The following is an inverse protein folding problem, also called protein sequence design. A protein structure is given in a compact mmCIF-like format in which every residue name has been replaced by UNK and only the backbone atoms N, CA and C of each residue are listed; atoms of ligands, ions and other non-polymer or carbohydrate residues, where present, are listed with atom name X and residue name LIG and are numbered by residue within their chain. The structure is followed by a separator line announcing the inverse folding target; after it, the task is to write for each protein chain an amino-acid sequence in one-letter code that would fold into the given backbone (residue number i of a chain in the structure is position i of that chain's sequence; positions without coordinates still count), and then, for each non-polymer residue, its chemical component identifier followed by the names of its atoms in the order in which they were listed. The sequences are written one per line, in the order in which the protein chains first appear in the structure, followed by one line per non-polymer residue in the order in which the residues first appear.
data_IF_998324982073
#
_entry.id   IF_998324982073
#
_cell.length_a   1.000
_cell.length_b   1.000
_cell.length_c   1.000
_cell.angle_alpha   90.00
_cell.angle_beta   90.00
_cell.angle_gamma   90.00
#
_symmetry.space_group_name_H-M   'P 1'
#
loop_
_entity.id
_entity.type
_entity.pdbx_description
1 polymer ?
#
# COMPACT_ATOMS: atom_id res chain seq x y z
N UNK A 1 -4.19 -16.49 57.42
CA UNK A 1 -3.54 -16.84 56.22
C UNK A 1 -4.31 -16.84 55.16
N UNK A 2 -3.75 -16.44 53.81
CA UNK A 2 -4.28 -15.87 52.46
C UNK A 2 -3.57 -17.08 51.54
N UNK A 3 -4.73 -17.61 51.32
CA UNK A 3 -4.49 -19.04 50.64
C UNK A 3 -3.85 -18.76 49.14
N UNK A 4 -2.73 -19.01 48.95
CA UNK A 4 -1.89 -18.46 47.39
C UNK A 4 -3.04 -19.83 46.79
N UNK A 5 -4.14 -19.52 46.53
CA UNK A 5 -4.48 -20.71 45.26
C UNK A 5 -3.60 -20.00 43.76
N UNK A 6 -2.72 -20.43 43.70
CA UNK A 6 -2.91 -20.82 42.43
C UNK A 6 -2.76 -20.05 40.91
N UNK A 7 -1.66 -19.54 41.13
CA UNK A 7 -1.27 -18.24 39.55
C UNK A 7 -0.96 -19.81 38.63
N UNK A 8 -1.13 -21.29 38.30
CA UNK A 8 -1.04 -22.52 38.11
C UNK A 8 -1.74 -22.49 37.10
N UNK A 9 -3.36 -21.95 37.21
CA UNK A 9 -4.55 -22.70 36.70
C UNK A 9 -4.75 -21.86 35.40
N UNK A 10 -4.25 -20.61 35.63
CA UNK A 10 -4.48 -19.71 34.30
C UNK A 10 -3.53 -19.59 33.04
N UNK A 11 -2.75 -20.30 32.82
CA UNK A 11 -1.26 -20.75 31.97
C UNK A 11 -1.68 -21.79 31.54
N UNK A 12 -2.08 -23.05 31.90
CA UNK A 12 -2.05 -23.81 31.19
C UNK A 12 -3.20 -24.28 30.08
N UNK A 13 -4.01 -23.71 30.10
CA UNK A 13 -5.15 -23.45 28.62
C UNK A 13 -5.18 -22.24 28.25
N UNK A 14 -4.53 -21.40 28.07
CA UNK A 14 -3.47 -20.81 26.84
C UNK A 14 -2.47 -21.08 25.90
N UNK A 15 -2.36 -22.15 26.46
CA UNK A 15 -0.99 -22.97 25.64
C UNK A 15 -1.30 -24.15 24.97
N UNK A 16 -2.83 -24.88 25.62
CA UNK A 16 -3.01 -26.15 24.20
C UNK A 16 -3.78 -25.32 23.20
N UNK A 17 -3.87 -24.34 23.34
CA UNK A 17 -4.77 -23.13 21.75
C UNK A 17 -4.09 -23.19 21.15
N UNK A 18 -2.72 -22.23 21.39
CA UNK A 18 -2.06 -22.06 20.18
C UNK A 18 -1.02 -22.80 19.70
N UNK A 19 -0.95 -24.04 20.81
CA UNK A 19 -0.12 -25.29 20.10
C UNK A 19 -0.99 -25.92 19.20
N UNK A 20 -2.27 -26.69 18.84
CA UNK A 20 -2.90 -26.65 18.18
C UNK A 20 -2.83 -26.03 16.66
N UNK A 21 -2.53 -24.49 17.01
CA UNK A 21 -2.46 -23.46 15.99
C UNK A 21 -1.49 -23.69 15.22
N UNK A 22 -0.40 -23.77 15.52
CA UNK A 22 1.13 -23.81 15.11
C UNK A 22 1.10 -24.96 14.12
N UNK A 23 0.42 -26.23 14.77
CA UNK A 23 0.80 -27.57 14.56
C UNK A 23 0.35 -27.91 13.01
N UNK A 24 -1.25 -27.46 12.64
CA UNK A 24 -1.54 -27.52 11.38
C UNK A 24 -0.90 -26.40 10.31
N UNK A 25 -0.47 -24.96 10.48
CA UNK A 25 0.29 -24.06 10.12
C UNK A 25 1.35 -25.21 9.25
N UNK A 26 2.09 -25.85 9.78
CA UNK A 26 2.87 -27.07 9.92
C UNK A 26 2.53 -27.91 8.72
N UNK A 27 1.40 -27.95 8.66
CA UNK A 27 1.02 -29.38 7.27
C UNK A 27 0.43 -28.35 6.30
N UNK A 28 0.12 -27.16 6.70
CA UNK A 28 -0.24 -26.35 5.18
C UNK A 28 1.29 -25.97 4.48
N UNK A 29 1.83 -25.63 4.77
CA UNK A 29 2.87 -25.28 4.18
C UNK A 29 4.04 -26.45 3.77
N UNK A 30 3.53 -27.46 4.07
CA UNK A 30 4.17 -28.80 3.79
C UNK A 30 3.52 -29.27 2.41
N UNK A 31 2.37 -29.20 2.65
CA UNK A 31 1.14 -28.88 1.08
C UNK A 31 1.64 -27.68 0.12
N UNK A 32 2.20 -26.45 0.56
CA UNK A 32 2.72 -25.62 -0.06
C UNK A 32 3.68 -26.29 -0.93
N UNK A 33 4.47 -27.37 -0.50
CA UNK A 33 5.61 -27.46 -0.75
C UNK A 33 5.46 -29.32 -1.93
N UNK A 34 4.28 -29.77 -2.14
CA UNK A 34 3.96 -30.49 -3.36
C UNK A 34 3.35 -30.32 -4.47
N UNK A 35 2.53 -28.94 -4.67
CA UNK A 35 2.27 -28.26 -6.06
C UNK A 35 2.43 -27.14 -5.57
N UNK A 36 3.53 -26.54 -5.44
CA UNK A 36 3.88 -25.11 -6.14
C UNK A 36 3.81 -25.19 -7.61
N UNK A 37 2.89 -25.03 -8.73
CA UNK A 37 2.80 -24.98 -9.67
C UNK A 37 2.96 -23.48 -9.80
N UNK A 38 4.33 -23.36 -9.68
CA UNK A 38 5.46 -22.42 -10.82
C UNK A 38 4.03 -20.68 -10.41
N UNK A 39 4.46 -20.10 -9.28
CA UNK A 39 3.59 -18.65 -9.74
C UNK A 39 4.35 -17.93 -10.32
N UNK A 40 3.85 -18.42 -11.72
CA UNK A 40 4.41 -17.28 -12.72
C UNK A 40 5.67 -17.17 -12.75
N UNK A 41 6.65 -18.25 -13.03
CA UNK A 41 8.43 -18.31 -12.82
C UNK A 41 9.10 -17.34 -14.00
N UNK A 42 8.71 -16.42 -15.13
CA UNK A 42 8.82 -15.85 -15.82
C UNK A 42 7.12 -14.53 -15.91
N UNK A 43 7.66 -13.15 -16.08
CA UNK A 43 6.77 -11.95 -16.37
C UNK A 43 7.66 -11.23 -17.04
N UNK A 44 7.71 -10.86 -18.75
CA UNK A 44 8.15 -9.83 -19.05
C UNK A 44 6.69 -8.37 -18.80
N UNK A 45 7.25 -7.30 -18.57
CA UNK A 45 6.37 -6.62 -18.57
C UNK A 45 7.24 -4.67 -17.73
N UNK A 46 6.57 -4.27 -17.43
CA UNK A 46 7.41 -2.88 -17.05
C UNK A 46 6.45 -3.00 -15.80
N UNK A 47 6.79 -2.71 -14.52
CA UNK A 47 6.53 -2.38 -13.03
C UNK A 47 6.95 -0.99 -13.03
N UNK A 48 7.03 -0.07 -12.84
CA UNK A 48 7.19 1.52 -12.47
C UNK A 48 7.16 1.11 -10.59
N UNK A 49 7.34 0.35 -10.21
CA UNK A 49 7.67 0.23 -8.24
C UNK A 49 6.08 0.03 -8.16
N UNK A 50 5.08 0.76 -8.38
CA UNK A 50 4.22 1.27 -7.94
C UNK A 50 2.48 0.24 -8.41
N UNK A 51 2.52 0.58 -9.75
CA UNK A 51 1.44 -0.05 -10.51
C UNK A 51 2.26 -0.56 -11.88
N UNK A 52 1.92 -1.89 -12.15
CA UNK A 52 2.75 -2.35 -13.41
C UNK A 52 1.52 -2.98 -14.35
N UNK A 53 1.87 -3.68 -15.46
CA UNK A 53 1.68 -4.53 -16.28
C UNK A 53 2.47 -5.70 -16.64
N UNK A 54 2.12 -6.71 -16.68
CA UNK A 54 3.01 -7.60 -16.35
C UNK A 54 1.99 -9.06 -17.26
N UNK A 55 3.34 -9.13 -18.22
CA UNK A 55 2.70 -10.79 -19.00
C UNK A 55 3.03 -11.83 -18.82
N UNK A 56 2.22 -13.10 -18.66
CA UNK A 56 2.60 -14.30 -18.40
C UNK A 56 3.18 -14.74 -19.62
N UNK A 57 4.27 -15.37 -19.22
CA UNK A 57 4.54 -16.74 -20.32
C UNK A 57 3.90 -18.08 -19.74
N UNK A 58 2.57 -18.37 -20.19
CA UNK A 58 1.86 -19.77 -20.18
C UNK A 58 2.74 -20.96 -20.55
N UNK A 59 3.63 -21.45 -19.82
CA UNK A 59 4.41 -22.33 -20.74
C UNK A 59 3.67 -23.70 -20.91
N UNK A 60 2.58 -23.83 -20.26
CA UNK A 60 1.73 -25.26 -20.55
C UNK A 60 0.51 -25.02 -21.63
N UNK A 61 0.17 -23.83 -22.00
CA UNK A 61 -0.54 -24.06 -23.49
C UNK A 61 -0.29 -24.05 -24.61
N UNK A 62 -0.56 -25.23 -25.44
CA UNK A 62 0.15 -25.30 -26.81
C UNK A 62 -0.52 -23.78 -27.33
N UNK A 63 -1.14 -23.08 -26.93
CA UNK A 63 -1.58 -21.71 -27.48
C UNK A 63 -1.05 -20.81 -26.69
N UNK A 64 0.48 -20.10 -27.11
CA UNK A 64 1.20 -19.01 -26.78
C UNK A 64 0.03 -18.12 -26.56
N UNK A 65 -0.99 -17.81 -25.92
CA UNK A 65 -1.46 -16.76 -25.60
C UNK A 65 -0.77 -15.85 -23.99
N UNK A 66 -0.03 -14.80 -24.42
CA UNK A 66 -0.06 -14.35 -22.87
C UNK A 66 -0.76 -13.62 -22.32
N UNK A 67 -0.70 -13.68 -21.02
CA UNK A 67 -2.72 -13.48 -20.50
C UNK A 67 -1.47 -11.93 -19.85
N UNK A 68 -2.42 -10.71 -19.46
CA UNK A 68 -1.96 -9.28 -19.16
C UNK A 68 -2.41 -9.16 -17.84
N UNK A 69 -1.64 -9.21 -16.97
CA UNK A 69 -2.33 -8.88 -15.31
C UNK A 69 -1.62 -7.41 -15.13
N UNK A 70 -2.69 -6.95 -14.24
CA UNK A 70 -1.94 -5.45 -13.34
C UNK A 70 -1.32 -6.02 -12.13
N UNK A 71 -0.37 -5.56 -11.84
CA UNK A 71 0.50 -5.64 -10.91
C UNK A 71 0.42 -4.62 -9.93
N UNK A 72 -0.32 -4.75 -8.83
CA UNK A 72 -0.04 -3.73 -7.19
C UNK A 72 0.83 -4.18 -6.30
N UNK A 73 2.06 -3.58 -6.71
CA UNK A 73 2.97 -3.76 -6.16
C UNK A 73 3.48 -3.28 -4.69
N UNK A 74 3.41 -1.79 -4.55
CA UNK A 74 3.37 -1.07 -3.75
C UNK A 74 2.23 -0.29 -3.51
N UNK A 75 1.32 -0.26 -4.34
CA UNK A 75 -0.09 0.41 -3.82
C UNK A 75 -0.75 -0.55 -3.72
N UNK A 76 -1.86 -0.25 -2.77
CA UNK A 76 -3.51 -0.65 -2.35
C UNK A 76 -3.10 -2.25 -1.46
N UNK A 77 -2.33 -2.95 -1.66
CA UNK A 77 -3.08 -4.38 -1.17
C UNK A 77 -2.13 -5.54 -1.09
N UNK A 78 -1.72 -5.68 -0.07
CA UNK A 78 -1.04 -6.99 0.35
C UNK A 78 -1.94 -8.18 1.07
N UNK A 79 -1.55 -9.54 0.69
CA UNK A 79 -2.45 -10.79 1.86
C UNK A 79 -1.67 -10.00 3.02
N UNK A 80 -2.23 -9.95 4.15
CA UNK A 80 -2.43 -10.04 5.87
C UNK A 80 -1.60 -11.36 6.36
N UNK A 81 -0.66 -11.91 5.81
CA UNK A 81 -0.83 -13.06 6.82
C UNK A 81 -0.37 -12.36 8.36
N UNK A 82 -1.73 -13.18 8.66
CA UNK A 82 -1.82 -12.64 10.22
C UNK A 82 -1.28 -13.55 11.50
N UNK A 83 0.11 -13.98 12.01
CA UNK A 83 0.47 -14.88 12.81
C UNK A 83 -0.85 -14.92 14.04
N UNK A 84 -1.04 -15.79 14.02
CA UNK A 84 -2.43 -16.52 14.31
C UNK A 84 -2.87 -17.70 14.42
N UNK A 85 -4.27 -17.84 14.96
CA UNK A 85 -5.18 -19.26 15.16
C UNK A 85 -6.11 -19.17 13.43
N UNK A 86 -5.88 -17.71 13.24
CA UNK A 86 -6.46 -17.40 11.85
C UNK A 86 -5.45 -16.56 10.84
N UNK A 87 -4.70 -17.97 10.83
CA UNK A 87 -3.46 -17.82 9.27
C UNK A 87 -4.48 -17.73 8.65
N UNK A 88 -3.66 -16.69 7.46
CA UNK A 88 -4.59 -16.76 5.78
C UNK A 88 -3.41 -17.24 5.02
N UNK A 89 -3.57 -17.82 4.19
CA UNK A 89 -2.40 -17.92 2.91
C UNK A 89 -3.02 -18.32 2.01
N UNK A 90 -2.07 -17.70 0.81
CA UNK A 90 -2.82 -17.61 -0.58
C UNK A 90 -2.18 -19.04 -0.76
N UNK A 91 -2.74 -19.83 -2.03
CA UNK A 91 -2.34 -21.06 -2.80
C UNK A 91 -3.16 -20.92 -4.36
N UNK A 92 -2.54 -21.45 -5.40
CA UNK A 92 -3.42 -21.75 -6.93
C UNK A 92 -3.23 -23.17 -6.94
N UNK A 93 -4.49 -23.74 -7.03
CA UNK A 93 -5.00 -24.79 -7.42
C UNK A 93 -5.62 -24.99 -8.99
N UNK A 94 -5.19 -26.04 -9.71
CA UNK A 94 -6.10 -26.18 -11.48
C UNK A 94 -6.20 -24.37 -11.86
N UNK A 95 -5.41 -23.75 -11.78
CA UNK A 95 -5.28 -22.27 -12.07
C UNK A 95 -6.06 -21.18 -11.83
N UNK A 96 -7.04 -21.56 -10.21
CA UNK A 96 -7.52 -20.85 -9.90
C UNK A 96 -6.88 -20.12 -8.40
N UNK A 97 -6.84 -19.40 -7.84
CA UNK A 97 -6.88 -18.91 -6.83
C UNK A 97 -7.25 -19.43 -5.81
N UNK A 98 -6.70 -19.45 -4.48
CA UNK A 98 -7.70 -20.04 -3.22
C UNK A 98 -6.71 -18.85 -2.04
N UNK A 99 -8.10 -18.85 -1.30
CA UNK A 99 -7.21 -18.13 0.15
C UNK A 99 -7.67 -19.20 0.82
N UNK A 100 -6.80 -19.80 2.07
CA UNK A 100 -6.84 -20.62 3.53
C UNK A 100 -6.63 -20.24 4.18
N UNK A 101 -8.07 -19.97 4.99
CA UNK A 101 -7.94 -19.76 6.37
C UNK A 101 -7.76 -21.15 7.36
N UNK A 102 -7.11 -20.68 8.40
CA UNK A 102 -7.15 -21.50 9.75
C UNK A 102 -8.50 -21.30 10.88
N UNK A 103 -9.00 -22.34 10.77
CA UNK A 103 -10.17 -22.04 11.74
C UNK A 103 -9.95 -23.01 13.08
N UNK A 104 -9.97 -22.84 14.33
CA UNK A 104 -9.89 -23.22 15.37
C UNK A 104 -11.23 -24.21 15.80
N UNK A 105 -11.50 -25.14 16.09
CA UNK A 105 -13.03 -25.62 16.58
C UNK A 105 -12.11 -26.53 18.09
N UNK A 106 -12.87 -25.60 18.99
CA UNK A 106 -12.81 -26.58 20.70
C UNK A 106 -14.29 -27.56 20.99
N UNK A 107 -13.88 -28.91 20.94
CA UNK A 107 -15.14 -29.45 21.47
C UNK A 107 -14.96 -30.14 22.77
N UNK A 108 -14.80 -29.93 24.02
CA UNK A 108 -14.87 -30.64 25.71
C UNK A 108 -13.38 -29.71 25.62
N UNK A 109 -12.50 -30.95 25.87
CA UNK A 109 -10.95 -30.41 26.36
C UNK A 109 -10.01 -30.60 25.45
N UNK A 110 -10.77 -31.12 23.91
CA UNK A 110 -9.75 -31.20 22.45
C UNK A 110 -10.43 -30.20 21.64
N UNK A 111 -8.94 -29.57 21.33
CA UNK A 111 -9.06 -28.62 20.21
C UNK A 111 -8.42 -29.55 19.15
N UNK A 112 -9.04 -28.90 17.69
CA UNK A 112 -9.00 -29.41 16.54
C UNK A 112 -8.58 -28.17 15.69
N UNK A 113 -7.84 -28.08 14.26
CA UNK A 113 -8.03 -27.10 13.96
C UNK A 113 -8.34 -27.57 12.44
N UNK A 114 -8.85 -26.63 11.53
CA UNK A 114 -9.50 -26.85 9.98
C UNK A 114 -9.38 -26.04 9.28
N UNK A 115 -9.15 -26.33 8.08
CA UNK A 115 -9.15 -25.15 6.95
C UNK A 115 -9.86 -24.77 6.30
N UNK A 116 -10.84 -23.69 5.78
CA UNK A 116 -11.52 -23.03 4.75
C UNK A 116 -11.26 -22.64 3.62
N UNK A 117 -11.07 -23.36 2.82
CA UNK A 117 -10.56 -22.65 1.54
C UNK A 117 -11.53 -21.91 0.97
N UNK A 118 -11.59 -20.77 0.59
CA UNK A 118 -12.62 -19.59 -0.61
C UNK A 118 -11.58 -19.28 -1.75
N UNK A 119 -12.19 -19.75 -2.66
CA UNK A 119 -11.64 -19.28 -3.95
C UNK A 119 -11.96 -17.84 -4.39
N UNK A 120 -10.85 -17.24 -4.84
CA UNK A 120 -10.58 -15.98 -5.20
C UNK A 120 -10.65 -15.57 -6.58
N UNK A 121 -11.16 -14.53 -7.13
CA UNK A 121 -11.23 -14.31 -8.33
C UNK A 121 -9.62 -13.71 -8.85
N UNK A 122 -8.91 -12.79 -8.10
CA UNK A 122 -7.31 -12.52 -8.08
C UNK A 122 -6.46 -13.83 -8.17
N UNK A 123 -5.26 -13.50 -8.85
CA UNK A 123 -3.89 -14.03 -8.43
C UNK A 123 -3.11 -13.49 -7.58
N UNK A 124 -1.92 -13.79 -6.90
CA UNK A 124 -1.21 -13.38 -5.93
C UNK A 124 0.33 -13.91 -6.29
N UNK A 125 1.35 -12.99 -6.73
CA UNK A 125 3.01 -13.01 -6.75
C UNK A 125 3.53 -13.04 -4.80
N UNK A 126 3.95 -14.12 -5.52
CA UNK A 126 4.66 -14.37 -3.78
C UNK A 126 6.05 -13.70 -3.71
N UNK A 127 6.97 -13.68 -4.50
CA UNK A 127 7.93 -13.24 -5.29
C UNK A 127 7.72 -11.42 -4.61
N UNK A 128 7.09 -11.17 -5.05
CA UNK A 128 6.82 -9.45 -4.71
C UNK A 128 5.98 -9.08 -3.84
N UNK A 129 5.37 -9.69 -2.97
CA UNK A 129 3.64 -10.16 -2.39
C UNK A 129 2.89 -8.80 -2.84
N UNK A 130 2.15 -9.55 -4.01
CA UNK A 130 2.03 -8.55 -4.84
C UNK A 130 0.29 -9.36 -5.29
N UNK A 131 -0.79 -8.74 -5.38
CA UNK A 131 -2.03 -8.79 -6.01
C UNK A 131 -1.87 -9.08 -7.73
N UNK A 132 -2.72 -9.90 -8.34
CA UNK A 132 -2.17 -9.67 -9.54
C UNK A 132 -3.70 -9.76 -10.23
N UNK A 133 -4.37 -8.69 -10.99
CA UNK A 133 -5.45 -8.15 -11.60
C UNK A 133 -5.10 -8.82 -12.96
N UNK A 134 -6.15 -9.67 -13.38
CA UNK A 134 -6.32 -10.28 -15.15
C UNK A 134 -7.44 -9.18 -15.87
N UNK A 135 -6.54 -8.83 -17.26
CA UNK A 135 -7.00 -7.93 -17.69
C UNK A 135 -6.93 -8.61 -19.19
N UNK A 136 -8.52 -8.42 -19.33
CA UNK A 136 -8.97 -9.39 -20.45
C UNK A 136 -9.09 -9.15 -21.91
N UNK A 137 -9.00 -7.74 -21.70
CA UNK A 137 -9.46 -6.57 -22.83
C UNK A 137 -8.19 -6.12 -23.47
N UNK A 138 -7.50 -5.93 -24.22
CA UNK A 138 -6.54 -5.21 -25.00
C UNK A 138 -7.14 -3.72 -25.09
N UNK A 139 -8.25 -2.78 -24.77
CA UNK A 139 -8.43 -1.45 -24.61
C UNK A 139 -8.48 -1.33 -23.39
N UNK A 140 -8.54 -2.14 -22.02
CA UNK A 140 -8.25 -1.80 -20.44
C UNK A 140 -6.55 -1.97 -20.53
N UNK A 141 -6.17 -2.80 -21.34
CA UNK A 141 -4.27 -2.65 -21.35
C UNK A 141 -3.81 -1.20 -21.58
N UNK A 142 -4.33 -0.81 -22.87
CA UNK A 142 -4.01 0.45 -23.06
C UNK A 142 -4.31 1.55 -22.29
N UNK A 143 -5.60 1.56 -22.01
CA UNK A 143 -6.32 3.00 -20.75
C UNK A 143 -5.54 2.65 -20.06
N UNK A 144 -5.18 1.84 -19.09
CA UNK A 144 -4.00 1.41 -17.83
C UNK A 144 -3.09 2.10 -18.32
N UNK A 145 -2.43 1.61 -19.34
CA UNK A 145 -0.79 2.40 -20.01
C UNK A 145 -0.90 3.42 -19.62
N UNK A 146 -2.09 3.97 -20.37
CA UNK A 146 -2.40 6.05 -20.93
C UNK A 146 -2.36 6.38 -19.37
N UNK A 147 -2.83 5.53 -18.88
CA UNK A 147 -3.07 6.24 -17.26
C UNK A 147 -2.04 6.45 -16.55
N UNK A 148 -1.48 5.61 -16.30
CA UNK A 148 -0.19 5.41 -15.79
C UNK A 148 0.92 6.38 -15.84
N UNK A 149 0.89 6.45 -17.91
CA UNK A 149 2.12 7.28 -18.67
C UNK A 149 1.13 8.68 -17.94
N UNK A 150 0.19 9.73 -18.22
CA UNK A 150 -0.12 10.69 -17.69
C UNK A 150 0.00 11.09 -16.40
N UNK A 151 -0.26 10.07 -15.41
CA UNK A 151 0.18 10.11 -13.87
C UNK A 151 1.68 10.05 -13.27
N UNK A 152 2.20 9.63 -14.86
CA UNK A 152 3.86 10.03 -13.88
C UNK A 152 4.12 11.54 -15.07
N UNK A 153 3.51 12.00 -15.80
CA UNK A 153 3.87 13.10 -16.82
C UNK A 153 3.16 14.19 -15.92
N UNK A 154 2.70 13.81 -14.81
CA UNK A 154 1.60 15.37 -14.06
C UNK A 154 2.49 14.89 -12.94
N UNK A 155 3.24 13.97 -12.67
CA UNK A 155 4.32 14.16 -11.26
C UNK A 155 4.72 15.00 -11.33
N UNK A 156 5.95 14.26 -12.89
CA UNK A 156 7.28 15.31 -12.74
C UNK A 156 6.67 16.85 -13.14
N UNK A 157 6.00 16.94 -13.35
CA UNK A 157 4.88 18.55 -14.00
C UNK A 157 5.16 19.68 -12.36
N UNK A 158 4.58 18.76 -11.55
CA UNK A 158 4.18 19.31 -9.94
C UNK A 158 5.67 19.30 -9.42
N UNK A 159 6.37 18.20 -9.37
CA UNK A 159 7.76 18.47 -9.27
C UNK A 159 8.85 19.72 -9.17
N UNK A 160 8.30 19.77 -10.97
CA UNK A 160 8.95 20.78 -11.83
C UNK A 160 8.46 22.02 -11.19
N UNK A 161 7.52 22.53 -10.98
CA UNK A 161 6.95 23.32 -10.24
C UNK A 161 6.96 24.08 -9.10
N UNK A 162 6.85 23.03 -8.34
CA UNK A 162 7.48 23.03 -7.07
C UNK A 162 9.25 23.75 -7.05
N UNK A 163 9.77 23.16 -7.69
CA UNK A 163 11.27 23.46 -7.81
C UNK A 163 11.34 24.44 -8.12
N UNK A 164 10.74 25.08 -8.91
CA UNK A 164 10.56 26.57 -9.79
C UNK A 164 10.51 27.25 -8.51
N UNK A 165 9.00 27.08 -7.86
CA UNK A 165 8.55 28.38 -6.86
C UNK A 165 10.09 28.00 -5.81
N UNK A 166 10.75 27.32 -5.31
CA UNK A 166 11.58 27.22 -4.52
C UNK A 166 12.62 27.81 -4.79
N UNK A 167 13.50 28.18 -6.27
CA UNK A 167 14.38 28.62 -6.80
C UNK A 167 13.63 30.14 -6.64
N UNK A 168 12.33 30.63 -6.92
CA UNK A 168 12.60 31.75 -7.00
C UNK A 168 11.99 32.51 -6.09
N UNK A 169 11.50 31.70 -5.03
CA UNK A 169 11.94 31.88 -3.31
C UNK A 169 13.12 32.20 -2.73
N UNK A 170 14.18 31.51 -3.76
CA UNK A 170 15.67 31.95 -3.24
C UNK A 170 16.02 33.23 -3.35
N UNK A 171 15.69 33.41 -4.75
CA UNK A 171 16.05 34.31 -5.64
C UNK A 171 15.98 35.95 -5.20
N UNK A 172 14.47 35.86 -4.53
CA UNK A 172 14.10 36.35 -3.60
C UNK A 172 13.94 37.15 -2.51
N UNK A 173 14.65 36.05 -1.31
CA UNK A 173 15.63 36.48 -0.49
C UNK A 173 16.99 36.75 -0.84
N UNK A 174 17.48 36.73 -1.75
CA UNK A 174 18.89 37.17 -2.01
C UNK A 174 18.91 38.66 -2.62
N UNK A 175 17.99 38.95 -2.97
CA UNK A 175 17.59 40.32 -3.39
C UNK A 175 17.14 40.78 -1.98
N UNK A 176 17.03 40.84 -0.88
CA UNK A 176 16.08 41.05 0.07
C UNK A 176 14.91 41.43 -0.02
N UNK A 177 13.85 40.42 -0.79
CA UNK A 177 12.70 40.96 -1.05
C UNK A 177 11.90 39.88 -0.49
N UNK A 178 12.09 39.02 0.83
CA UNK A 178 11.79 37.82 1.29
C UNK A 178 10.66 38.04 1.76
N UNK A 179 9.97 39.28 2.09
CA UNK A 179 8.60 39.77 2.85
C UNK A 179 8.06 40.28 2.19
N UNK A 180 7.94 40.49 0.87
CA UNK A 180 7.19 40.81 -0.24
C UNK A 180 5.84 39.61 -0.67
N UNK A 181 4.70 40.47 -0.39
CA UNK A 181 3.05 39.54 -0.06
C UNK A 181 3.64 38.73 -1.64
N UNK A 182 3.93 38.40 -2.51
CA UNK A 182 4.22 37.77 -3.73
C UNK A 182 4.75 36.35 -3.07
N UNK A 183 6.04 36.83 -2.59
CA UNK A 183 6.76 35.77 -2.04
C UNK A 183 6.94 35.09 -0.74
N UNK A 184 5.76 35.67 0.23
CA UNK A 184 5.13 34.84 0.95
C UNK A 184 4.28 34.13 0.68
N UNK A 185 2.98 34.58 -0.34
CA UNK A 185 2.54 33.67 -0.94
C UNK A 185 2.52 32.23 -1.63
N UNK A 186 3.84 32.78 -2.39
CA UNK A 186 4.76 31.51 -2.56
C UNK A 186 4.88 29.99 -1.31
N UNK A 187 5.27 30.51 -0.33
CA UNK A 187 5.63 29.61 0.87
C UNK A 187 4.10 28.66 1.24
N UNK A 188 2.94 29.62 0.94
CA UNK A 188 1.37 28.53 1.26
C UNK A 188 1.77 28.13 0.29
N UNK A 189 1.60 28.22 -1.05
CA UNK A 189 1.31 27.37 -2.49
C UNK A 189 2.59 26.39 -2.03
N UNK A 190 3.56 26.30 -1.82
CA UNK A 190 4.01 25.24 -1.70
C UNK A 190 3.73 24.40 -0.96
N UNK A 191 3.12 25.07 0.73
CA UNK A 191 2.58 24.06 1.51
C UNK A 191 1.48 23.15 1.30
N UNK A 192 0.64 24.21 0.47
CA UNK A 192 -0.65 23.40 0.01
C UNK A 192 -0.46 22.13 -1.00
N UNK A 193 0.70 22.34 -1.57
CA UNK A 193 0.82 21.44 -2.90
C UNK A 193 1.17 20.16 -2.12
N UNK A 194 2.39 20.24 -1.31
CA UNK A 194 2.85 19.27 -0.88
C UNK A 194 2.16 18.45 -0.06
N UNK A 195 0.73 19.64 0.99
CA UNK A 195 -0.23 18.81 1.49
C UNK A 195 -1.34 17.70 0.54
N UNK A 196 -1.34 18.92 -0.87
CA UNK A 196 -1.81 17.84 -1.35
C UNK A 196 -1.26 16.44 -2.11
N UNK A 197 -0.33 17.03 -2.19
CA UNK A 197 0.44 15.49 -2.78
C UNK A 197 0.19 14.42 -1.73
N UNK A 198 0.54 14.62 -0.78
CA UNK A 198 0.62 13.65 0.30
C UNK A 198 -0.86 13.15 0.73
N UNK A 199 -1.96 13.95 0.71
CA UNK A 199 -3.16 13.44 0.16
C UNK A 199 -3.78 12.90 -0.61
N UNK A 200 -3.39 13.16 -1.94
CA UNK A 200 -3.89 12.44 -3.26
C UNK A 200 -3.50 11.20 -3.18
N UNK A 201 -2.08 10.56 -2.61
CA UNK A 201 -1.73 9.40 -2.21
C UNK A 201 -2.24 8.23 -1.50
N UNK A 202 -2.62 9.19 -0.40
CA UNK A 202 -3.76 8.06 0.40
C UNK A 202 -5.14 8.04 -0.33
N UNK A 203 -5.95 9.17 -0.92
CA UNK A 203 -6.83 8.63 -1.43
C UNK A 203 -6.87 7.80 -2.53
N UNK A 204 -5.68 7.64 -3.31
CA UNK A 204 -5.73 6.64 -4.45
C UNK A 204 -5.50 5.45 -4.21
N UNK A 205 -4.99 5.37 -2.61
CA UNK A 205 -4.79 3.81 -2.54
C UNK A 205 -6.05 3.10 -1.68
N UNK A 206 -6.75 4.09 -1.48
CA UNK A 206 -8.24 4.15 -0.76
C UNK A 206 -9.05 3.77 -1.86
N UNK A 207 -8.93 4.64 -2.87
CA UNK A 207 -10.22 4.41 -3.98
C UNK A 207 -9.73 2.88 -4.52
N UNK A 208 -8.38 2.49 -5.07
CA UNK A 208 -7.94 1.35 -5.50
C UNK A 208 -8.31 -0.09 -4.24
N UNK A 209 -8.47 0.37 -3.08
CA UNK A 209 -9.25 -0.62 -2.27
C UNK A 209 -10.70 -0.59 -2.09
N UNK A 210 -11.02 0.56 -2.26
CA UNK A 210 -12.48 0.09 -2.57
C UNK A 210 -13.04 -0.28 -4.12
N UNK A 211 -12.41 0.24 -4.84
CA UNK A 211 -12.08 -0.49 -6.05
C UNK A 211 -12.24 -2.45 -6.24
N UNK A 212 -11.31 -2.47 -5.75
CA UNK A 212 -10.98 -3.93 -5.21
C UNK A 212 -12.44 -5.12 -4.86
N UNK A 213 -11.87 -4.02 -3.31
CA UNK A 213 -13.44 -4.70 -2.47
C UNK A 213 -14.86 -4.66 -3.11
N UNK A 214 -15.06 -3.89 -4.13
CA UNK A 214 -16.03 -3.55 -4.60
C UNK A 214 -16.34 -5.15 -5.97
N UNK A 215 -15.22 -5.57 -6.38
CA UNK A 215 -15.04 -6.64 -7.44
C UNK A 215 -14.39 -7.98 -6.76
N UNK A 216 -13.67 -7.58 -5.54
CA UNK A 216 -13.21 -8.95 -4.91
C UNK A 216 -13.47 -9.35 -3.68
N UNK A 217 -12.95 -10.34 -2.92
CA UNK A 217 -13.40 -10.67 -1.44
C UNK A 217 -12.05 -9.98 -1.25
N UNK A 218 -12.59 -8.78 -0.21
CA UNK A 218 -11.27 -8.24 0.55
C UNK A 218 -11.08 -8.93 1.89
N UNK A 219 -11.58 -10.14 1.77
CA UNK A 219 -11.06 -11.01 3.07
C UNK A 219 -9.58 -11.16 3.17
N UNK A 220 -8.68 -10.85 4.24
CA UNK A 220 -7.26 -10.65 4.87
C UNK A 220 -6.45 -9.77 3.70
N UNK A 221 -7.18 -9.09 2.62
CA UNK A 221 -6.62 -8.18 1.99
C UNK A 221 -6.47 -6.79 3.12
N UNK A 222 -5.02 -6.44 3.53
CA UNK A 222 -4.56 -5.32 3.63
C UNK A 222 -4.49 -3.94 2.82
N UNK A 223 -4.54 -2.93 3.27
CA UNK A 223 -3.88 -1.91 2.58
C UNK A 223 -2.70 -1.91 3.06
N UNK A 224 -1.19 -2.15 2.08
CA UNK A 224 0.04 -1.49 1.90
C UNK A 224 0.20 -0.08 2.77
N UNK A 225 1.24 0.00 3.47
CA UNK A 225 1.54 1.59 3.56
C UNK A 225 1.82 2.16 2.44
N UNK A 226 1.37 3.13 1.73
CA UNK A 226 1.52 3.92 1.29
C UNK A 226 1.78 4.40 -0.37
N UNK A 227 1.38 5.26 -1.37
CA UNK A 227 2.21 5.03 -2.30
C UNK A 227 3.62 5.47 -2.38
N UNK A 228 4.19 5.85 -1.26
CA UNK A 228 5.29 6.18 -1.44
C UNK A 228 6.14 5.69 0.27
N UNK A 229 6.97 5.48 0.66
CA UNK A 229 7.35 4.41 1.81
C UNK A 229 7.70 5.43 2.81
N UNK A 230 7.87 7.07 2.88
CA UNK A 230 7.78 8.30 3.30
C UNK A 230 6.50 9.24 2.75
N UNK A 231 5.46 9.08 2.65
CA UNK A 231 4.24 9.87 1.98
C UNK A 231 3.93 10.73 3.27
N UNK A 232 3.61 10.53 4.67
CA UNK A 232 3.95 10.84 5.97
C UNK A 232 5.15 12.63 5.93
N UNK A 233 5.73 11.87 5.39
CA UNK A 233 6.80 13.20 4.98
C UNK A 233 6.45 14.30 4.99
N UNK A 234 5.47 14.25 3.46
CA UNK A 234 5.19 15.75 3.11
C UNK A 234 4.02 16.05 3.42
N UNK A 235 3.02 15.73 4.49
CA UNK A 235 2.50 15.83 5.05
C UNK A 235 3.24 16.80 6.50
N UNK A 236 4.14 16.38 7.08
CA UNK A 236 4.66 17.06 7.90
C UNK A 236 5.94 18.29 7.29
N UNK A 237 6.72 17.82 5.57
CA UNK A 237 7.15 18.61 4.82
C UNK A 237 5.85 20.13 4.91
N UNK A 238 5.04 19.61 4.58
CA UNK A 238 3.82 20.53 4.43
C UNK A 238 3.75 21.47 5.42
N UNK A 239 3.22 20.97 6.69
CA UNK A 239 2.99 21.80 8.03
C UNK A 239 4.11 22.47 8.08
N UNK A 240 5.70 22.10 8.21
CA UNK A 240 6.43 23.08 8.68
C UNK A 240 6.64 24.05 7.66
N UNK A 241 6.11 23.96 5.94
CA UNK A 241 6.52 25.08 5.04
C UNK A 241 5.09 26.11 5.52
N UNK A 242 3.81 25.60 6.19
CA UNK A 242 2.86 26.21 6.58
C UNK A 242 3.23 27.16 7.64
N UNK A 243 4.21 26.82 8.98
CA UNK A 243 4.55 27.32 9.87
C UNK A 243 5.71 28.62 9.33
N UNK A 244 6.60 28.32 8.35
CA UNK A 244 7.22 29.31 7.72
C UNK A 244 6.41 30.21 7.06
N UNK A 245 5.34 29.84 6.41
CA UNK A 245 4.70 30.99 6.08
C UNK A 245 3.84 31.66 6.90
N UNK A 246 3.84 31.17 7.83
CA UNK A 246 3.04 32.00 9.15
C UNK A 246 4.28 33.14 9.53
N UNK A 247 5.14 32.84 9.73
CA UNK A 247 6.40 33.82 10.58
C UNK A 247 6.61 34.28 9.49
N UNK A 248 6.63 34.56 8.08
CA UNK A 248 7.23 35.31 7.17
C UNK A 248 6.06 36.18 6.85
N UNK A 249 4.90 35.77 6.84
CA UNK A 249 3.25 36.56 6.86
C UNK A 249 3.51 37.50 8.07
N UNK A 250 3.39 37.48 9.42
CA UNK A 250 4.17 37.98 10.62
C UNK A 250 5.22 39.08 10.58
N UNK A 251 6.06 38.88 10.01
CA UNK A 251 7.46 39.33 9.79
C UNK A 251 6.97 40.53 8.40
N UNK A 252 6.32 40.21 7.45
CA UNK A 252 6.28 41.42 6.63
C UNK A 252 4.89 42.40 6.83
N UNK A 253 3.88 41.83 7.96
CA UNK A 253 3.01 42.42 8.88
C UNK A 253 3.42 43.82 9.65
N UNK A 254 4.81 43.27 10.15
CA UNK A 254 5.77 43.95 10.92
C UNK A 254 6.50 45.03 10.28
N UNK A 255 6.89 44.70 9.43
CA UNK A 255 7.59 45.52 8.20
C UNK A 255 6.91 46.72 7.88
N UNK A 256 6.04 46.29 7.66
CA UNK A 256 4.84 47.04 7.30
C UNK A 256 4.29 48.59 7.85
N UNK A 257 4.11 47.77 8.99
CA UNK A 257 3.75 48.86 10.77
C UNK A 257 5.06 49.64 10.74
N UNK A 258 6.50 49.30 10.63
CA UNK A 258 7.17 49.90 10.94
C UNK A 258 7.92 51.49 9.94
N UNK A 259 7.46 51.00 8.37
CA UNK A 259 7.44 51.67 7.71
C UNK A 259 6.57 52.86 7.72
N UNK A 260 5.09 52.60 7.96
CA UNK A 260 3.99 53.11 8.29
C UNK A 260 4.47 54.13 9.40
N UNK A 261 5.20 54.30 10.47
CA UNK A 261 5.26 54.87 11.95
C UNK A 261 6.82 55.76 11.74
N UNK A 262 7.35 55.66 11.05
CA UNK A 262 8.33 56.45 10.41
C UNK A 262 8.22 57.30 9.51
#
# INVERSE_FOLDING_TARGET
EIDSYSIDENKLDDINSDVNFAKQKLDSINREKAIFVQGFESYSGWSGGFIGLIKSLNFNSANKNSLTYLKLSKVGLKIQETPGPDYLTYYTKDGNGYLSKTRIHTVGKHHSVSYVDKKVAYNYSADDNSILILIESTFWEFFIQASILLMIIVFIAVNLSLLKLFINFLIAVSKNKAFDEVNVNRLRTMSVVLLILGCVSYAINFIIYLIFSLGYSSEGIVITHSFWEHDYFLVILSALGYLIYTAFRKAMILQQEQDLTI
#
